data_IF_298957771153
#
_entry.id   IF_298957771153
#
_cell.length_a   1.000
_cell.length_b   1.000
_cell.length_c   1.000
_cell.angle_alpha   90.00
_cell.angle_beta   90.00
_cell.angle_gamma   90.00
#
_symmetry.space_group_name_H-M   'P 1'
#
loop_
_entity.id
_entity.type
_entity.pdbx_description
1 polymer ?
#
# COMPACT_ATOMS: atom_id res chain seq x y z
N UNK A 1 8.52 -5.19 0.40
CA UNK A 1 7.47 -4.98 -0.70
C UNK A 1 5.89 -5.73 -0.30
N UNK A 2 5.08 -5.02 -0.32
CA UNK A 2 3.41 -6.25 -0.36
C UNK A 2 2.57 -5.95 -1.47
N UNK A 3 1.98 -6.83 -1.74
CA UNK A 3 0.32 -6.52 -2.79
C UNK A 3 -0.31 -7.32 -1.68
N UNK A 4 -1.77 -6.14 -1.50
CA UNK A 4 -2.56 -6.76 -1.44
C UNK A 4 -4.33 -6.36 -2.41
N UNK A 5 -4.88 -7.49 -2.02
CA UNK A 5 -6.50 -6.80 -3.14
C UNK A 5 -7.30 -6.04 -2.29
N UNK A 6 -8.34 -5.79 -2.81
CA UNK A 6 -9.37 -4.97 -2.37
C UNK A 6 -9.67 -5.54 -1.00
N UNK A 7 -10.11 -7.02 -0.67
CA UNK A 7 -10.33 -7.41 0.56
C UNK A 7 -9.53 -7.64 1.65
N UNK A 8 -8.47 -6.95 1.08
CA UNK A 8 -7.61 -6.96 2.49
C UNK A 8 -6.61 -8.51 2.72
N UNK A 9 -6.32 -9.07 1.58
CA UNK A 9 -5.89 -10.49 1.60
C UNK A 9 -4.43 -9.84 0.88
N UNK A 10 -3.13 -10.59 1.90
CA UNK A 10 -2.45 -10.36 1.43
C UNK A 10 -1.75 -11.32 -0.07
N UNK A 11 -1.81 -10.65 -1.14
CA UNK A 11 -1.57 -11.88 -2.43
C UNK A 11 0.04 -12.00 -2.71
N UNK A 12 0.70 -11.05 -1.77
CA UNK A 12 2.53 -11.26 -2.32
C UNK A 12 2.88 -10.45 -1.33
N UNK A 13 4.39 -10.98 -0.62
CA UNK A 13 5.09 -10.31 -0.04
C UNK A 13 6.85 -10.54 -0.04
N UNK A 14 7.43 -9.82 -0.01
CA UNK A 14 8.96 -9.32 -0.47
C UNK A 14 9.36 -9.34 0.84
N UNK A 15 9.95 -10.33 1.64
CA UNK A 15 10.05 -10.04 3.44
C UNK A 15 11.44 -9.95 3.23
N UNK A 16 11.98 -8.90 4.17
CA UNK A 16 13.56 -8.88 4.75
C UNK A 16 14.48 -8.12 3.44
N UNK A 17 13.90 -7.13 2.92
CA UNK A 17 14.59 -6.34 2.68
C UNK A 17 15.26 -5.08 3.62
N UNK A 18 16.15 -4.55 3.15
CA UNK A 18 17.17 -3.52 4.09
C UNK A 18 15.62 -2.28 3.84
N UNK A 19 15.75 -1.94 5.04
CA UNK A 19 14.71 -0.60 5.04
C UNK A 19 15.37 0.57 4.55
N UNK A 20 16.81 1.03 4.17
CA UNK A 20 17.07 1.94 3.82
C UNK A 20 16.86 2.08 1.89
N UNK A 21 16.67 0.38 1.37
CA UNK A 21 16.07 0.40 -0.16
C UNK A 21 15.78 0.99 -0.87
N UNK A 22 15.33 2.13 -1.88
CA UNK A 22 14.38 2.23 -2.01
C UNK A 22 13.15 1.80 -3.07
N UNK A 23 11.77 2.12 -2.98
CA UNK A 23 10.81 1.20 -3.18
C UNK A 23 10.94 0.37 -4.57
N UNK A 24 11.61 1.34 -5.64
CA UNK A 24 11.68 0.86 -7.09
C UNK A 24 12.67 -0.13 -6.78
N UNK A 25 13.67 -0.41 -6.00
CA UNK A 25 14.67 -0.85 -6.12
C UNK A 25 14.08 -2.26 -5.40
N UNK A 26 13.61 -2.19 -4.26
CA UNK A 26 12.71 -3.57 -3.81
C UNK A 26 11.82 -4.26 -4.79
N UNK A 27 10.99 -3.40 -5.42
CA UNK A 27 10.09 -3.72 -6.40
C UNK A 27 10.78 -4.81 -7.70
N UNK A 28 11.95 -4.15 -8.38
CA UNK A 28 12.48 -4.97 -9.22
C UNK A 28 13.36 -6.18 -8.81
N UNK A 29 14.21 -6.31 -7.42
CA UNK A 29 14.67 -7.14 -6.60
C UNK A 29 13.49 -8.22 -6.89
N UNK A 30 12.38 -7.88 -6.25
CA UNK A 30 11.07 -8.83 -6.44
C UNK A 30 10.96 -9.48 -8.10
N UNK A 31 10.45 -8.88 -8.95
CA UNK A 31 10.35 -9.17 -9.84
C UNK A 31 11.24 -10.60 -10.74
N UNK A 32 12.61 -9.82 -10.41
CA UNK A 32 13.74 -10.62 -10.97
C UNK A 32 13.77 -11.76 -9.94
N UNK A 33 14.16 -11.74 -8.49
CA UNK A 33 14.41 -13.18 -7.80
C UNK A 33 13.27 -14.09 -7.52
N UNK A 34 11.67 -13.43 -7.76
CA UNK A 34 10.05 -14.37 -7.41
C UNK A 34 9.51 -14.20 -8.67
N UNK A 35 10.18 -14.37 -9.99
CA UNK A 35 9.87 -14.43 -11.35
C UNK A 35 8.82 -15.53 -11.54
N UNK A 36 8.38 -16.83 -11.06
CA UNK A 36 7.51 -17.80 -10.93
C UNK A 36 6.43 -17.15 -10.14
N UNK A 37 6.49 -16.68 -9.06
CA UNK A 37 5.84 -16.60 -7.76
C UNK A 37 5.43 -14.80 -7.91
N UNK A 38 6.14 -13.78 -8.49
CA UNK A 38 5.42 -12.20 -8.20
C UNK A 38 4.06 -12.42 -9.46
N UNK A 39 3.18 -12.01 -8.65
CA UNK A 39 1.96 -11.94 -9.49
C UNK A 39 1.91 -10.12 -10.30
N UNK A 40 1.83 -10.35 -11.97
CA UNK A 40 2.14 -9.81 -12.70
C UNK A 40 0.68 -8.90 -12.69
N UNK A 41 0.20 -8.11 -13.26
CA UNK A 41 -1.70 -7.68 -13.06
C UNK A 41 -1.75 -8.30 -15.04
N UNK A 42 -3.12 -9.24 -14.15
CA UNK A 42 -3.81 -9.02 -16.14
C UNK A 42 -3.83 -8.23 -17.08
N UNK A 43 -3.72 -8.45 -18.42
CA UNK A 43 -4.10 -7.29 -19.44
C UNK A 43 -4.87 -6.84 -19.23
N UNK A 44 -4.99 -5.24 -19.12
CA UNK A 44 -6.03 -4.15 -19.32
C UNK A 44 -6.14 -3.70 -17.51
N UNK A 45 -5.48 -4.43 -16.97
CA UNK A 45 -5.60 -4.37 -15.32
C UNK A 45 -4.21 -3.86 -14.84
N UNK A 46 -3.99 -2.88 -13.46
CA UNK A 46 -2.99 -2.58 -12.78
C UNK A 46 -2.54 -2.31 -11.59
N UNK A 47 -2.08 -2.51 -10.85
CA UNK A 47 -1.73 -2.03 -9.37
C UNK A 47 -1.18 -0.52 -9.30
N UNK A 48 -2.27 -0.47 -8.01
CA UNK A 48 -2.23 1.28 -7.48
C UNK A 48 -1.18 1.31 -6.63
N UNK A 49 -0.14 2.08 -6.37
CA UNK A 49 1.45 2.27 -6.30
C UNK A 49 1.24 3.55 -5.78
N UNK A 50 2.39 3.36 -4.90
CA UNK A 50 2.86 4.76 -4.03
C UNK A 50 3.56 5.41 -4.97
N UNK A 51 3.72 6.98 -4.50
CA UNK A 51 4.43 7.87 -5.42
C UNK A 51 5.69 7.86 -5.24
N UNK A 52 6.33 6.83 -4.57
CA UNK A 52 7.83 6.24 -4.57
C UNK A 52 7.94 5.18 -5.92
N UNK A 53 6.84 4.47 -6.67
CA UNK A 53 7.44 4.42 -7.68
C UNK A 53 6.87 4.28 -9.10
N UNK A 54 7.86 4.15 -10.04
CA UNK A 54 7.22 4.64 -11.28
C UNK A 54 6.36 4.42 -12.09
N UNK A 55 5.88 5.19 -12.68
CA UNK A 55 4.28 5.04 -13.94
C UNK A 55 4.55 4.52 -14.55
N UNK A 56 4.41 2.73 -14.90
CA UNK A 56 4.57 2.18 -15.77
C UNK A 56 3.83 0.90 -16.11
N UNK A 57 4.00 0.52 -17.14
CA UNK A 57 3.31 -0.48 -17.69
C UNK A 57 2.57 -1.47 -16.76
N UNK A 58 1.48 -1.71 -16.08
CA UNK A 58 1.19 -2.60 -14.99
C UNK A 58 0.66 -1.61 -13.70
N UNK A 59 1.35 -0.44 -13.04
CA UNK A 59 1.47 0.09 -12.37
C UNK A 59 1.31 1.63 -12.20
N UNK A 60 0.12 1.93 -11.95
CA UNK A 60 -0.42 3.16 -11.94
C UNK A 60 0.02 4.00 -10.55
N UNK A 61 1.01 5.27 -10.60
CA UNK A 61 1.29 5.92 -9.62
C UNK A 61 0.44 7.61 -9.85
N UNK A 62 0.44 7.71 -8.02
CA UNK A 62 -0.09 9.36 -8.28
C UNK A 62 0.90 9.95 -8.68
N UNK A 63 0.00 11.21 -9.11
CA UNK A 63 0.30 12.62 -9.55
C UNK A 63 1.47 13.11 -8.38
N UNK A 64 2.62 13.26 -8.27
CA UNK A 64 3.76 13.84 -7.57
C UNK A 64 3.59 15.43 -7.22
N UNK A 65 3.76 16.25 -6.48
CA UNK A 65 4.22 17.25 -6.39
C UNK A 65 3.01 17.88 -5.94
N UNK A 66 1.87 17.38 -6.11
CA UNK A 66 0.36 17.68 -5.52
C UNK A 66 -0.18 17.25 -4.76
N UNK A 67 -1.22 17.85 -3.76
CA UNK A 67 -2.16 16.96 -2.58
C UNK A 67 -2.25 15.70 -3.19
N UNK A 68 -2.12 14.86 -1.79
CA UNK A 68 -1.96 13.14 -2.15
C UNK A 68 -2.72 13.13 -0.85
N UNK A 69 -2.26 13.00 0.48
CA UNK A 69 -2.80 12.46 1.74
C UNK A 69 -4.52 12.67 1.88
N UNK A 70 -4.99 11.70 2.19
CA UNK A 70 -6.13 11.93 2.58
C UNK A 70 -6.91 12.82 3.71
N UNK A 71 -5.97 12.74 5.09
CA UNK A 71 -6.18 14.02 5.61
C UNK A 71 -6.92 15.36 4.99
N UNK A 72 -5.84 15.59 3.93
CA UNK A 72 -5.30 16.53 3.32
C UNK A 72 -6.53 17.50 2.66
N UNK A 73 -7.53 16.35 2.22
CA UNK A 73 -8.81 16.64 1.50
C UNK A 73 -9.73 16.42 2.56
N UNK A 74 -9.51 15.94 3.26
CA UNK A 74 -10.57 16.22 4.66
C UNK A 74 -10.33 17.10 5.23
N UNK A 75 -9.52 17.87 5.39
CA UNK A 75 -9.40 19.34 6.64
C UNK A 75 -9.25 20.40 5.22
N UNK A 76 -8.76 19.60 4.39
CA UNK A 76 -8.16 20.95 3.43
C UNK A 76 -9.64 21.38 2.11
N UNK A 77 -9.39 22.10 1.36
CA UNK A 77 -10.54 22.69 0.33
C UNK A 77 -10.60 21.57 -0.68
N UNK A 78 -12.36 21.41 -0.95
CA UNK A 78 -12.20 20.15 -1.73
C UNK A 78 -11.04 20.45 -3.07
N UNK A 79 -10.91 19.17 -4.22
CA UNK A 79 -10.27 18.83 -5.18
C UNK A 79 -10.46 19.65 -6.40
N UNK A 80 -9.63 20.89 -7.07
CA UNK A 80 -10.47 21.50 -8.26
C UNK A 80 -9.99 20.76 -9.56
N UNK A 81 -8.56 20.56 -9.34
CA UNK A 81 -7.74 20.38 -10.12
C UNK A 81 -8.35 18.91 -10.93
N UNK A 82 -8.24 18.11 -12.10
CA UNK A 82 -8.18 16.53 -12.73
C UNK A 82 -7.43 15.85 -11.50
N UNK A 83 -5.85 16.49 -11.50
CA UNK A 83 -5.15 15.86 -10.93
C UNK A 83 -5.35 15.91 -9.67
N UNK A 84 -5.94 16.38 -8.66
CA UNK A 84 -6.06 16.95 -7.34
C UNK A 84 -7.35 15.27 -7.27
N UNK A 85 -8.34 15.18 -7.99
CA UNK A 85 -9.46 14.71 -7.98
C UNK A 85 -9.17 13.38 -8.06
N UNK A 86 -8.08 12.91 -9.25
CA UNK A 86 -7.27 11.68 -9.78
C UNK A 86 -6.95 11.20 -8.47
N UNK A 87 -5.56 12.20 -7.57
CA UNK A 87 -4.70 11.85 -6.32
C UNK A 87 -5.69 11.54 -5.30
N UNK A 88 -6.78 12.18 -5.10
CA UNK A 88 -7.80 12.01 -3.96
C UNK A 88 -8.24 10.65 -4.05
N UNK A 89 -8.99 10.17 -5.13
CA UNK A 89 -9.50 8.98 -5.25
C UNK A 89 -8.56 7.51 -5.64
N UNK A 90 -7.42 8.04 -6.15
CA UNK A 90 -6.08 6.89 -6.10
C UNK A 90 -5.94 6.87 -4.22
N UNK A 91 -5.62 7.90 -4.16
CA UNK A 91 -5.44 7.63 -2.24
C UNK A 91 -6.46 7.19 -1.56
N UNK A 92 -7.73 7.51 -1.81
CA UNK A 92 -8.85 6.80 -1.02
C UNK A 92 -8.55 4.95 -1.20
N UNK A 93 -8.48 4.64 -2.37
CA UNK A 93 -8.23 3.44 -2.80
C UNK A 93 -7.21 2.38 -2.64
N UNK A 94 -6.34 3.34 -2.45
CA UNK A 94 -4.67 2.68 -1.74
C UNK A 94 -4.57 2.88 -0.71
N UNK A 95 -5.43 3.21 0.20
CA UNK A 95 -5.97 3.16 1.72
C UNK A 95 -5.96 1.82 2.12
N UNK A 96 -6.98 1.19 1.29
CA UNK A 96 -6.66 -0.69 1.61
C UNK A 96 -5.56 -1.22 2.16
N UNK A 97 -4.47 -0.65 1.48
CA UNK A 97 -2.90 -1.63 2.07
C UNK A 97 -2.69 -1.19 3.25
N UNK A 98 -3.12 0.24 3.54
CA UNK A 98 -2.83 0.93 4.97
C UNK A 98 -3.60 0.02 5.66
N UNK A 99 -4.90 -0.07 5.98
CA UNK A 99 -5.94 -1.02 6.58
C UNK A 99 -5.48 -2.34 6.72
N UNK A 100 -5.05 -2.44 5.93
CA UNK A 100 -4.45 -4.22 5.95
C UNK A 100 -3.74 -4.25 6.87
N UNK A 101 -2.10 -3.09 6.82
CA UNK A 101 -1.38 -3.44 7.08
C UNK A 101 -1.93 -3.13 8.77
N UNK A 102 -2.63 -2.15 9.07
CA UNK A 102 -3.26 -1.71 10.62
C UNK A 102 -3.70 -3.29 11.26
N UNK A 103 -4.82 -3.57 10.36
CA UNK A 103 -5.57 -4.79 11.20
C UNK A 103 -4.72 -6.07 11.22
N UNK A 104 -3.93 -6.36 10.57
CA UNK A 104 -2.09 -6.96 10.68
C UNK A 104 -1.67 -6.77 11.74
N UNK A 105 -1.29 -6.07 11.95
CA UNK A 105 -0.35 -5.24 13.15
C UNK A 105 -1.51 -4.88 14.38
N UNK A 106 -2.72 -4.85 14.41
CA UNK A 106 -3.37 -4.98 15.48
C UNK A 106 -3.57 -6.33 16.42
N UNK A 107 -3.95 -7.17 15.37
CA UNK A 107 -3.79 -8.83 15.40
C UNK A 107 -2.80 -9.20 15.92
N UNK A 108 -1.87 -9.33 15.44
CA UNK A 108 -0.73 -9.53 16.11
C UNK A 108 0.34 -8.80 16.54
N UNK A 109 0.02 -8.70 17.71
CA UNK A 109 0.72 -7.20 18.67
C UNK A 109 2.43 -7.69 18.82
N UNK A 110 2.86 -9.24 18.13
CA UNK A 110 4.66 -9.56 17.92
C UNK A 110 4.91 -8.35 17.01
N UNK A 111 4.53 -8.36 16.16
CA UNK A 111 4.77 -7.28 15.23
C UNK A 111 5.35 -5.82 15.57
N UNK A 112 4.37 -5.45 16.81
CA UNK A 112 4.85 -3.75 16.88
C UNK A 112 5.92 -4.13 17.87
N UNK A 113 6.37 -5.18 18.38
CA UNK A 113 7.64 -5.16 18.81
C UNK A 113 7.98 -6.85 19.08
N UNK A 114 8.99 -6.86 17.90
CA UNK A 114 9.46 -8.12 17.16
C UNK A 114 10.45 -8.37 18.82
N UNK A 115 10.46 -9.42 18.76
CA UNK A 115 11.44 -9.48 20.28
C UNK A 115 12.66 -10.04 18.94
N UNK A 116 14.19 -9.69 20.08
CA UNK A 116 15.67 -10.16 19.28
C UNK A 116 16.11 -11.57 18.78
N UNK A 117 15.35 -11.97 17.84
CA UNK A 117 15.03 -13.03 16.79
C UNK A 117 16.03 -12.80 15.61
N UNK A 118 16.93 -13.78 15.23
CA UNK A 118 17.72 -13.79 14.14
C UNK A 118 16.82 -13.14 12.77
N UNK A 119 17.24 -12.60 12.02
CA UNK A 119 16.46 -12.53 10.70
C UNK A 119 15.77 -13.27 10.04
N UNK A 120 16.79 -14.42 10.10
CA UNK A 120 15.59 -15.60 9.52
C UNK A 120 14.17 -15.33 10.49
N UNK A 121 14.11 -15.94 11.31
CA UNK A 121 12.80 -16.03 12.23
C UNK A 121 12.30 -14.82 11.95
N UNK A 122 12.94 -13.94 12.52
CA UNK A 122 11.79 -12.56 11.91
C UNK A 122 11.07 -12.56 10.65
N UNK A 123 11.66 -13.10 9.54
CA UNK A 123 11.20 -13.33 8.09
C UNK A 123 10.14 -14.37 8.30
N UNK A 124 10.36 -15.57 8.89
CA UNK A 124 9.24 -16.41 9.53
C UNK A 124 8.03 -16.05 9.89
N UNK A 125 8.21 -15.19 11.04
CA UNK A 125 7.02 -14.83 11.86
C UNK A 125 6.12 -13.96 11.20
N UNK A 126 6.83 -12.81 10.23
CA UNK A 126 6.32 -11.88 9.43
C UNK A 126 5.40 -12.96 8.15
N UNK A 127 6.18 -13.80 7.57
CA UNK A 127 4.87 -14.68 6.70
C UNK A 127 4.11 -15.06 7.21
N UNK A 128 4.24 -16.34 8.22
CA UNK A 128 3.38 -16.86 9.49
C UNK A 128 1.87 -15.78 9.58
N UNK A 129 2.43 -14.82 10.34
CA UNK A 129 0.82 -13.79 10.57
C UNK A 129 0.14 -13.27 9.66
N UNK A 130 1.18 -13.00 8.06
CA UNK A 130 0.39 -12.84 6.70
C UNK A 130 -0.47 -13.80 6.15
N UNK A 131 -0.24 -14.98 6.10
CA UNK A 131 -0.97 -16.29 6.26
C UNK A 131 -1.64 -16.51 6.85
N UNK A 132 -1.76 -16.15 8.56
CA UNK A 132 -3.16 -16.40 9.67
C UNK A 132 -3.84 -15.25 9.67
N UNK A 133 -3.42 -14.29 9.53
CA UNK A 133 -4.29 -13.18 8.37
C UNK A 133 -5.27 -12.96 7.04
N UNK A 134 -4.95 -13.46 6.00
CA UNK A 134 -5.87 -14.04 5.47
C UNK A 134 -6.79 -15.45 5.95
N UNK A 135 -6.02 -16.22 6.49
CA UNK A 135 -6.99 -17.07 6.73
C UNK A 135 -8.09 -16.90 8.05
N UNK A 136 -7.78 -16.02 8.75
CA UNK A 136 -9.10 -15.30 9.34
C UNK A 136 -9.86 -14.47 8.33
N UNK A 137 -9.75 -13.69 7.28
CA UNK A 137 -10.17 -13.20 7.06
C UNK A 137 -11.12 -13.78 5.76
N UNK A 138 -10.70 -15.28 5.31
CA UNK A 138 -11.25 -15.80 4.77
C UNK A 138 -12.78 -16.95 5.42
N UNK A 139 -12.57 -17.13 6.25
CA UNK A 139 -13.27 -18.15 7.30
C UNK A 139 -13.91 -16.93 8.51
N UNK A 140 -13.14 -16.24 8.73
CA UNK A 140 -13.78 -15.81 10.44
C UNK A 140 -14.81 -14.05 9.71
N UNK A 141 -16.03 -14.08 8.78
CA UNK A 141 -16.50 -12.61 8.68
C UNK A 141 -16.80 -11.97 9.96
N UNK A 142 -17.18 -12.26 10.92
CA UNK A 142 -17.47 -11.74 12.53
C UNK A 142 -15.87 -11.41 13.05
N UNK A 143 -14.75 -11.30 12.79
CA UNK A 143 -13.90 -10.96 13.45
C UNK A 143 -13.63 -9.40 13.42
N UNK A 144 -13.45 -8.74 14.61
CA UNK A 144 -13.99 -7.68 15.51
C UNK A 144 -12.80 -7.00 14.42
N UNK A 145 -11.35 -7.24 14.17
CA UNK A 145 -10.48 -5.81 13.43
C UNK A 145 -10.84 -5.81 12.16
N UNK A 146 -11.55 -6.54 10.80
CA UNK A 146 -12.15 -6.63 10.08
C UNK A 146 -12.99 -5.88 10.28
N UNK A 147 -14.22 -5.71 10.86
CA UNK A 147 -15.51 -5.69 10.99
C UNK A 147 -15.28 -3.95 11.50
N UNK A 148 -14.24 -3.91 12.49
CA UNK A 148 -13.92 -2.66 13.01
C UNK A 148 -13.32 -1.27 11.57
N UNK A 149 -12.58 -1.90 10.61
CA UNK A 149 -12.03 -1.19 9.26
C UNK A 149 -13.29 -1.02 7.95
N UNK A 150 -14.67 -2.28 8.54
CA UNK A 150 -15.21 -2.53 7.36
C UNK A 150 -16.27 -1.20 7.68
N UNK A 151 -16.51 -1.07 9.02
CA UNK A 151 -17.81 -0.20 9.14
C UNK A 151 -17.55 1.63 9.32
N UNK A 152 -16.27 1.56 8.90
CA UNK A 152 -15.29 2.96 8.73
C UNK A 152 -14.22 2.56 8.08
N UNK A 153 -14.69 3.61 6.37
CA UNK A 153 -14.08 3.12 5.31
C UNK A 153 -12.19 4.28 6.12
N UNK A 154 -12.82 5.59 6.47
CA UNK A 154 -11.13 6.15 6.79
C UNK A 154 -10.60 5.77 8.28
N UNK A 155 -11.16 4.32 8.56
CA UNK A 155 -10.29 3.58 10.03
C UNK A 155 -9.23 3.37 9.45
N UNK A 156 -8.00 4.21 9.83
CA UNK A 156 -7.02 3.17 9.96
C UNK A 156 -6.42 2.83 11.40
N UNK A 157 -6.26 1.59 11.72
CA UNK A 157 -5.69 1.29 13.30
C UNK A 157 -5.12 1.88 13.40
N UNK A 158 -4.71 2.72 14.34
CA UNK A 158 -3.61 3.35 15.42
C UNK A 158 -2.83 2.44 16.21
N UNK A 159 -1.17 2.45 15.91
CA UNK A 159 -0.75 2.00 16.69
C UNK A 159 -0.38 2.34 18.13
N UNK A 160 -1.00 1.72 19.33
CA UNK A 160 -0.74 2.14 20.55
C UNK A 160 0.15 3.06 21.04
N UNK A 161 0.13 4.02 22.03
CA UNK A 161 1.01 5.05 22.17
C UNK A 161 2.40 3.95 23.01
N UNK A 162 2.21 3.48 23.69
CA UNK A 162 3.18 2.22 24.00
C UNK A 162 4.29 1.97 23.01
N UNK A 163 3.85 1.90 21.49
CA UNK A 163 4.33 1.26 20.59
C UNK A 163 4.85 2.44 19.59
N UNK A 164 4.55 3.17 19.71
CA UNK A 164 4.62 4.36 18.46
C UNK A 164 6.10 4.43 18.79
N UNK A 165 7.33 4.24 19.85
CA UNK A 165 8.47 4.14 19.70
C UNK A 165 9.31 3.32 19.05
N UNK A 166 8.10 2.28 18.70
CA UNK A 166 8.74 1.56 17.91
C UNK A 166 8.36 0.95 16.54
N UNK A 167 7.72 2.44 16.16
CA UNK A 167 6.63 2.47 14.32
C UNK A 167 8.19 2.87 13.82
N UNK A 168 8.35 2.43 12.54
CA UNK A 168 9.01 3.57 11.53
C UNK A 168 7.88 4.42 11.02
N UNK A 169 8.88 5.43 11.24
CA UNK A 169 7.05 6.96 10.57
C UNK A 169 7.03 6.48 9.06
N UNK A 170 5.45 6.95 8.62
CA UNK A 170 4.93 6.56 7.22
C UNK A 170 5.84 7.49 6.06
N UNK A 171 6.44 8.60 6.70
CA UNK A 171 6.87 9.39 5.96
C UNK A 171 8.15 9.02 5.18
N UNK A 172 9.22 7.93 5.29
CA UNK A 172 10.14 7.76 5.29
C UNK A 172 10.01 7.43 3.47
N UNK A 173 9.54 7.23 2.84
CA UNK A 173 9.14 6.69 1.36
C UNK A 173 9.33 7.98 0.08
N UNK A 174 8.93 8.86 0.76
CA UNK A 174 8.82 10.55 -0.29
C UNK A 174 10.16 10.81 -0.95
N UNK A 175 11.14 9.44 -1.36
CA UNK A 175 12.02 9.70 -2.05
C UNK A 175 12.12 9.30 -3.41
N UNK A 176 12.13 10.35 -4.21
CA UNK A 176 11.76 10.21 -5.84
C UNK A 176 12.68 9.34 -5.54
N UNK A 177 12.19 8.32 -6.95
CA UNK A 177 12.52 7.38 -7.77
C UNK A 177 13.31 8.12 -9.56
N UNK A 178 14.27 7.82 -9.40
CA UNK A 178 15.27 8.17 -10.55
C UNK A 178 14.94 7.15 -12.20
N UNK A 179 13.75 6.32 -11.53
CA UNK A 179 13.58 5.29 -12.81
C UNK A 179 12.81 6.04 -13.67
N UNK A 180 12.68 6.31 -14.94
CA UNK A 180 11.74 7.32 -15.55
C UNK A 180 10.04 6.18 -15.87
N UNK A 181 9.49 6.89 -15.77
CA UNK A 181 7.88 6.56 -16.20
C UNK A 181 7.62 5.86 -17.41
N UNK A 182 6.85 5.28 -17.67
CA UNK A 182 6.50 4.49 -19.23
C UNK A 182 5.48 6.04 -19.94
N UNK A 183 5.87 5.83 -21.32
CA UNK A 183 5.09 7.26 -21.71
C UNK A 183 3.50 6.81 -22.05
N UNK A 184 3.69 5.45 -21.78
CA UNK A 184 1.68 4.97 -21.93
C UNK A 184 0.59 5.20 -21.37
N UNK A 185 1.27 5.21 -19.29
CA UNK A 185 0.90 5.27 -18.38
C UNK A 185 0.66 6.00 -17.85
N UNK A 186 1.48 7.14 -18.43
CA UNK A 186 1.41 8.97 -18.34
C UNK A 186 0.13 9.35 -18.73
N UNK A 187 0.07 8.74 -20.10
CA UNK A 187 -1.25 9.24 -20.85
C UNK A 187 -2.27 8.65 -20.20
N UNK A 188 -2.50 7.43 -19.87
CA UNK A 188 -3.36 7.28 -19.84
C UNK A 188 -4.29 7.46 -18.16
N UNK A 189 -3.07 8.01 -16.98
CA UNK A 189 -3.53 8.26 -16.18
C UNK A 189 -3.66 10.15 -16.44
N UNK A 190 -3.70 10.20 -17.38
CA UNK A 190 -4.31 11.78 -17.92
C UNK A 190 -5.27 11.99 -18.18
N UNK A 191 -5.74 10.54 -19.05
CA UNK A 191 -7.28 10.45 -19.42
C UNK A 191 -7.95 10.00 -18.60
N UNK A 192 -7.40 9.05 -17.72
CA UNK A 192 -8.44 8.76 -16.47
C UNK A 192 -8.82 9.95 -15.41
N UNK A 193 -7.43 10.52 -15.33
CA UNK A 193 -7.95 12.14 -14.49
C UNK A 193 -8.58 13.05 -15.12
N UNK A 194 -8.86 13.33 -16.45
CA UNK A 194 -9.89 14.10 -16.94
C UNK A 194 -11.03 13.40 -17.01
N UNK A 195 -11.19 12.39 -17.61
CA UNK A 195 -12.47 11.19 -17.30
C UNK A 195 -13.21 11.80 -16.23
N UNK A 196 -12.27 11.67 -15.13
CA UNK A 196 -12.87 12.21 -13.20
C UNK A 196 -13.77 13.11 -13.57
N UNK A 197 -12.51 14.05 -13.94
CA UNK A 197 -13.29 15.31 -13.66
C UNK A 197 -14.35 15.76 -14.28
N UNK A 198 -14.20 15.35 -15.22
CA UNK A 198 -15.99 15.53 -16.15
C UNK A 198 -17.03 15.06 -15.73
N UNK A 199 -16.64 13.72 -14.75
CA UNK A 199 -17.91 13.25 -13.61
C UNK A 199 -17.99 13.44 -12.14
N UNK A 200 -17.31 15.10 -11.69
CA UNK A 200 -16.82 15.00 -10.66
C UNK A 200 -18.37 15.68 -9.79
#
# INVERSE_FOLDING_TARGET
MVVCDFDMHFTYASIGQPGSMHDTSVLFHAIENDKATFPHPPKGKYYLVDAGYPNRDGYLAPYKGERYHVPDFQRGAPPTTPVEKFNRIHSSKRNTIERTFGVWKMKWKILLKMPNYSIATQKMIVAATMTLHNYVRLHDKEDLHFLRCERDLDYVPTIPDRYKKYAIPSNASDVSTTAESGPNMDLFRHELATAIALTW
#
